data_IF_693109587585
#
_entry.id   IF_693109587585
#
_cell.length_a   1.000
_cell.length_b   1.000
_cell.length_c   1.000
_cell.angle_alpha   90.00
_cell.angle_beta   90.00
_cell.angle_gamma   90.00
#
_symmetry.space_group_name_H-M   'P 1'
#
loop_
_entity.id
_entity.type
_entity.pdbx_description
1 polymer ?
#
# COMPACT_ATOMS: atom_id res chain seq x y z
N UNK A 1 -14.31 -17.73 -26.69
CA UNK A 1 -14.18 -18.38 -25.33
C UNK A 1 -13.49 -17.11 -24.08
N UNK A 2 -14.45 -16.29 -23.37
CA UNK A 2 -14.02 -15.53 -22.88
C UNK A 2 -13.28 -16.15 -21.19
N UNK A 3 -12.61 -15.49 -20.97
CA UNK A 3 -11.58 -16.06 -19.32
C UNK A 3 -12.45 -15.12 -18.52
N UNK A 4 -12.98 -15.31 -17.88
CA UNK A 4 -13.65 -14.77 -16.60
C UNK A 4 -12.78 -15.09 -15.84
N UNK A 5 -11.44 -13.42 -15.37
CA UNK A 5 -10.43 -13.87 -14.53
C UNK A 5 -11.19 -13.88 -12.99
N UNK A 6 -11.37 -14.45 -12.75
CA UNK A 6 -11.97 -15.21 -11.28
C UNK A 6 -11.21 -13.97 -10.16
N UNK A 7 -11.79 -13.05 -9.51
CA UNK A 7 -11.33 -11.50 -9.10
C UNK A 7 -11.58 -12.34 -7.34
N UNK A 8 -10.07 -12.26 -6.97
CA UNK A 8 -10.07 -12.71 -5.32
C UNK A 8 -11.64 -12.03 -4.80
N UNK A 9 -12.31 -12.31 -4.13
CA UNK A 9 -13.46 -12.03 -3.21
C UNK A 9 -12.95 -10.53 -2.36
N UNK A 10 -13.62 -9.21 -2.35
CA UNK A 10 -12.93 -8.18 -1.60
C UNK A 10 -12.83 -9.02 -0.07
N UNK A 11 -13.96 -9.81 0.86
CA UNK A 11 -13.28 -9.89 2.22
C UNK A 11 -12.30 -10.38 2.22
N UNK A 12 -11.43 -11.68 1.10
CA UNK A 12 -10.75 -12.41 1.28
C UNK A 12 -9.16 -11.45 1.44
N UNK A 13 -9.34 -10.24 0.73
CA UNK A 13 -8.39 -8.97 0.41
C UNK A 13 -8.17 -8.22 1.38
N UNK A 14 -9.32 -8.16 2.06
CA UNK A 14 -9.08 -7.35 3.27
C UNK A 14 -9.05 -8.03 4.62
N UNK A 15 -8.94 -9.47 4.24
CA UNK A 15 -8.43 -10.20 5.56
C UNK A 15 -7.15 -10.29 5.56
N UNK A 16 -6.44 -10.21 4.37
CA UNK A 16 -4.57 -10.26 3.82
C UNK A 16 -4.23 -9.27 3.82
N UNK A 17 -4.64 -7.45 4.13
CA UNK A 17 -3.91 -6.27 4.53
C UNK A 17 -4.27 -6.62 5.84
N UNK A 18 -5.06 -7.57 6.58
CA UNK A 18 -5.25 -7.25 8.02
C UNK A 18 -3.82 -7.83 8.55
N UNK A 19 -4.07 -8.95 8.20
CA UNK A 19 -2.87 -9.77 8.43
C UNK A 19 -1.14 -9.26 8.44
N UNK A 20 -1.11 -8.52 7.36
CA UNK A 20 -0.03 -8.01 7.18
C UNK A 20 0.11 -6.35 8.15
N UNK A 21 -1.09 -5.70 8.15
CA UNK A 21 -0.84 -4.91 9.32
C UNK A 21 -0.66 -5.15 10.60
N UNK A 22 -1.44 -6.67 10.95
CA UNK A 22 -1.30 -7.33 12.24
C UNK A 22 0.47 -7.02 12.71
N UNK A 23 0.87 -7.58 11.16
CA UNK A 23 2.15 -8.01 11.68
C UNK A 23 3.51 -6.85 11.94
N UNK A 24 3.14 -6.11 10.81
CA UNK A 24 4.05 -4.54 11.20
C UNK A 24 3.61 -3.60 12.42
N UNK A 25 1.94 -3.69 13.27
CA UNK A 25 2.40 -2.97 14.15
C UNK A 25 1.77 -4.05 15.53
N UNK A 26 2.11 -5.38 15.95
CA UNK A 26 2.21 -6.21 16.84
C UNK A 26 2.80 -5.60 18.13
N UNK A 27 3.85 -4.76 18.17
CA UNK A 27 5.15 -4.24 18.98
C UNK A 27 4.72 -2.59 18.66
N UNK A 28 3.67 -2.18 18.34
CA UNK A 28 3.81 -0.37 18.28
C UNK A 28 1.91 0.03 18.95
N UNK A 29 1.93 0.90 19.38
CA UNK A 29 1.36 1.64 19.64
C UNK A 29 -0.34 1.94 18.24
N UNK A 30 0.55 1.80 17.23
CA UNK A 30 -0.06 2.38 15.96
C UNK A 30 -1.15 1.17 15.67
N UNK A 31 -2.20 1.74 15.62
CA UNK A 31 -3.38 0.60 15.74
C UNK A 31 -4.30 0.60 13.88
N UNK A 32 -3.43 1.30 12.94
CA UNK A 32 -4.43 1.57 11.86
C UNK A 32 -3.04 1.91 11.13
N UNK A 33 -3.09 1.95 9.85
CA UNK A 33 -2.31 2.66 8.62
C UNK A 33 -2.41 4.49 8.84
N UNK A 34 -2.90 4.75 9.34
CA UNK A 34 -3.64 6.26 9.02
C UNK A 34 -2.51 6.87 10.51
N UNK A 35 -2.07 6.10 11.23
CA UNK A 35 -1.45 6.50 12.55
C UNK A 35 0.17 6.02 12.44
N UNK A 36 0.88 5.69 10.98
CA UNK A 36 2.26 5.25 11.53
C UNK A 36 2.75 6.56 11.51
N UNK A 37 3.88 6.70 11.90
CA UNK A 37 4.83 7.50 12.39
C UNK A 37 5.66 7.65 11.03
N UNK A 38 6.25 9.07 10.71
CA UNK A 38 7.16 9.06 9.76
C UNK A 38 8.23 7.98 9.40
N UNK A 39 8.78 7.70 10.30
CA UNK A 39 9.56 6.33 10.44
C UNK A 39 9.56 5.12 10.09
N UNK A 40 7.76 4.73 10.27
CA UNK A 40 7.04 3.51 10.30
C UNK A 40 6.69 4.10 8.51
N UNK A 41 6.17 5.36 7.69
CA UNK A 41 5.65 5.29 6.76
C UNK A 41 6.95 4.83 5.75
N UNK A 42 8.16 5.10 6.22
CA UNK A 42 9.33 4.83 5.41
C UNK A 42 9.61 3.75 5.50
N UNK A 43 9.73 2.88 6.18
CA UNK A 43 9.98 1.55 6.69
C UNK A 43 8.67 0.57 5.59
N UNK A 44 7.45 1.05 5.94
CA UNK A 44 6.43 -0.15 5.27
C UNK A 44 5.59 0.75 4.06
N UNK A 45 6.01 1.92 3.34
CA UNK A 45 5.37 2.55 2.33
C UNK A 45 6.79 2.45 1.23
N UNK A 46 7.38 1.88 1.08
CA UNK A 46 8.68 1.74 0.28
C UNK A 46 7.95 1.77 -1.33
N UNK A 47 7.85 2.76 -2.09
CA UNK A 47 7.91 2.34 -3.73
C UNK A 47 8.80 1.31 -4.18
N UNK A 48 8.29 0.74 -4.76
CA UNK A 48 9.07 -0.01 -6.40
C UNK A 48 9.29 1.05 -7.14
N UNK A 49 10.39 0.65 -8.30
CA UNK A 49 10.72 1.72 -9.57
C UNK A 49 9.75 1.21 -10.67
N UNK A 50 8.60 0.70 -10.16
CA UNK A 50 7.44 0.74 -11.35
C UNK A 50 6.62 2.09 -10.34
N UNK A 51 5.98 1.86 -9.41
CA UNK A 51 5.40 3.09 -8.71
C UNK A 51 6.07 4.29 -8.00
N UNK A 52 7.67 4.41 -8.42
CA UNK A 52 8.28 5.14 -8.39
C UNK A 52 8.06 6.00 -9.65
N UNK A 53 8.17 5.31 -10.91
CA UNK A 53 7.88 6.17 -11.99
C UNK A 53 6.30 6.83 -12.54
N UNK A 54 5.41 6.23 -11.79
CA UNK A 54 4.28 6.53 -11.98
C UNK A 54 3.90 7.65 -10.96
N UNK A 55 4.98 7.69 -9.73
CA UNK A 55 4.66 9.59 -9.35
C UNK A 55 5.30 10.23 -9.95
N UNK A 56 7.07 10.18 -10.12
CA UNK A 56 7.39 10.91 -10.69
C UNK A 56 6.67 11.75 -12.46
N UNK A 57 6.48 10.93 -13.19
CA UNK A 57 5.35 11.33 -13.96
C UNK A 57 4.12 12.70 -13.86
N UNK A 58 3.15 11.68 -13.12
CA UNK A 58 2.15 12.62 -11.90
C UNK A 58 2.53 13.58 -11.72
N UNK A 59 3.84 13.88 -10.73
CA UNK A 59 4.35 15.14 -10.79
C UNK A 59 5.00 16.22 -11.90
N UNK A 60 5.30 15.54 -12.65
CA UNK A 60 5.30 16.26 -13.70
C UNK A 60 4.30 17.00 -14.20
N UNK A 61 3.56 16.21 -14.75
CA UNK A 61 1.40 16.42 -15.07
C UNK A 61 1.41 17.60 -14.44
N UNK A 62 1.15 17.31 -12.69
CA UNK A 62 0.90 18.16 -11.97
C UNK A 62 1.71 19.66 -11.96
N UNK A 63 2.77 19.63 -12.41
CA UNK A 63 3.86 20.85 -12.87
C UNK A 63 4.27 21.09 -11.15
N UNK A 64 4.75 19.73 -10.17
CA UNK A 64 5.03 20.10 -9.14
C UNK A 64 6.67 19.44 -8.79
N UNK A 65 7.35 20.12 -9.94
CA UNK A 65 8.85 19.80 -9.89
C UNK A 65 9.78 21.00 -9.62
#
# INVERSE_FOLDING_TARGET
>A
MSRFHLSIPAHARVAAARDIQNARFQKSSTRSITAMSPRQVKQFCQLDSEATGYLEHAMEEMNFS
#
